data_IF_327343764870
#
_entry.id   IF_327343764870
#
_cell.length_a   1.000
_cell.length_b   1.000
_cell.length_c   1.000
_cell.angle_alpha   90.00
_cell.angle_beta   90.00
_cell.angle_gamma   90.00
#
_symmetry.space_group_name_H-M   'P 1'
#
loop_
_entity.id
_entity.type
_entity.pdbx_description
1 polymer ?
#
# COMPACT_ATOMS: atom_id res chain seq x y z
N UNK A 1 -9.23 -21.75 6.73
CA UNK A 1 -9.09 -21.88 5.08
C UNK A 1 -10.13 -20.69 4.55
N UNK A 2 -11.03 -20.15 5.52
CA UNK A 2 -11.92 -18.62 4.68
C UNK A 2 -11.09 -17.71 5.46
N UNK A 3 -9.66 -17.55 6.41
CA UNK A 3 -9.66 -16.14 6.54
C UNK A 3 -8.57 -16.14 5.29
N UNK A 4 -7.67 -16.69 5.21
CA UNK A 4 -6.82 -16.69 4.28
C UNK A 4 -7.18 -16.32 2.60
N UNK A 5 -8.28 -16.73 2.37
CA UNK A 5 -9.39 -15.84 0.98
C UNK A 5 -9.45 -14.41 1.63
N UNK A 6 -10.43 -14.33 2.77
CA UNK A 6 -10.96 -12.96 2.46
C UNK A 6 -9.67 -12.12 2.82
N UNK A 7 -8.25 -12.37 3.26
CA UNK A 7 -7.41 -11.40 3.28
C UNK A 7 -6.51 -11.50 2.10
N UNK A 8 -6.29 -12.34 1.18
CA UNK A 8 -6.08 -11.93 -0.48
C UNK A 8 -7.16 -11.05 -0.84
N UNK A 9 -8.34 -11.32 -0.57
CA UNK A 9 -9.50 -10.17 -1.02
C UNK A 9 -9.46 -9.15 -1.11
N UNK A 10 -9.21 -8.69 0.10
CA UNK A 10 -9.01 -7.41 0.59
C UNK A 10 -7.54 -7.00 -0.15
N UNK A 11 -6.62 -7.43 0.18
CA UNK A 11 -5.49 -7.45 -0.50
C UNK A 11 -5.69 -6.63 -1.97
N UNK A 12 -6.30 -7.42 -2.66
CA UNK A 12 -6.52 -7.33 -4.25
C UNK A 12 -7.74 -6.06 -4.36
N UNK A 13 -9.28 -5.66 -3.33
CA UNK A 13 -9.20 -4.67 -3.32
C UNK A 13 -9.04 -3.54 -3.26
N UNK A 14 -8.04 -3.74 -2.32
CA UNK A 14 -7.45 -2.62 -2.39
C UNK A 14 -6.29 -1.83 -3.41
N UNK A 15 -5.71 -2.89 -3.45
CA UNK A 15 -4.40 -2.54 -4.78
C UNK A 15 -5.34 -2.47 -5.80
N UNK A 16 -6.63 -2.26 -5.98
CA UNK A 16 -7.15 -2.50 -7.65
C UNK A 16 -7.48 -0.91 -7.54
N UNK A 17 -7.63 -0.02 -6.47
CA UNK A 17 -8.07 1.50 -6.62
C UNK A 17 -6.66 2.14 -6.69
N UNK A 18 -5.42 1.60 -6.82
CA UNK A 18 -4.32 2.08 -7.02
C UNK A 18 -3.83 1.75 -8.32
N UNK A 19 -4.28 0.59 -8.84
CA UNK A 19 -4.24 0.04 -10.12
C UNK A 19 -4.84 0.62 -11.25
N UNK A 20 -6.11 1.44 -10.63
CA UNK A 20 -6.84 1.76 -11.52
C UNK A 20 -6.55 3.11 -11.95
N UNK A 21 -5.60 3.74 -10.93
CA UNK A 21 -5.09 4.88 -11.26
C UNK A 21 -3.72 5.28 -12.02
N UNK A 22 -3.74 3.57 -12.72
CA UNK A 22 -2.44 3.86 -13.65
C UNK A 22 -2.43 4.23 -15.31
N UNK A 23 -3.47 3.45 -15.96
CA UNK A 23 -3.56 3.86 -17.32
C UNK A 23 -3.40 5.26 -17.57
N UNK A 24 -4.53 5.70 -16.80
CA UNK A 24 -4.54 7.39 -17.15
C UNK A 24 -3.01 8.11 -17.53
N UNK A 25 -2.37 7.63 -16.46
CA UNK A 25 -1.05 8.16 -16.21
C UNK A 25 -0.35 8.14 -17.00
N UNK A 26 -0.31 7.01 -17.63
CA UNK A 26 0.62 6.34 -18.97
C UNK A 26 0.09 6.70 -20.22
N UNK A 27 -1.01 6.55 -20.43
CA UNK A 27 -1.93 6.81 -21.85
C UNK A 27 -1.69 8.79 -22.04
N UNK A 28 -2.16 9.71 -21.00
CA UNK A 28 -2.22 11.12 -20.77
C UNK A 28 -0.72 11.85 -19.82
N UNK A 29 0.34 10.81 -20.30
CA UNK A 29 1.99 11.62 -19.22
C UNK A 29 1.66 12.93 -19.43
N UNK A 30 1.70 13.47 -20.62
CA UNK A 30 2.41 14.96 -20.32
C UNK A 30 0.62 15.96 -20.09
N UNK A 31 -0.37 15.80 -20.52
CA UNK A 31 -1.86 16.19 -19.59
C UNK A 31 -1.42 15.84 -17.85
N UNK A 32 -1.28 15.04 -17.49
CA UNK A 32 -1.05 14.98 -16.12
C UNK A 32 0.06 15.88 -15.99
N UNK A 33 1.26 15.70 -16.31
CA UNK A 33 2.62 16.44 -16.01
C UNK A 33 1.69 17.83 -15.96
N UNK A 34 1.02 18.59 -16.84
CA UNK A 34 0.69 19.75 -16.97
C UNK A 34 -0.19 20.16 -15.89
N UNK A 35 -0.90 19.40 -15.32
CA UNK A 35 -1.83 19.30 -13.91
C UNK A 35 -1.14 19.45 -13.08
N UNK A 36 -0.14 18.71 -12.62
CA UNK A 36 1.12 18.64 -11.69
C UNK A 36 1.36 20.13 -11.60
N UNK A 37 2.30 20.60 -12.77
CA UNK A 37 2.92 22.19 -13.03
C UNK A 37 1.90 23.04 -12.25
N UNK A 38 0.58 22.91 -12.79
CA UNK A 38 -0.68 23.61 -12.51
C UNK A 38 -0.47 24.24 -10.88
N UNK A 39 0.06 23.47 -10.03
CA UNK A 39 0.01 23.54 -8.72
C UNK A 39 1.42 24.23 -8.00
N UNK A 40 1.83 24.70 -9.20
CA UNK A 40 3.37 25.61 -9.04
C UNK A 40 4.54 25.26 -8.72
N UNK A 41 4.35 23.68 -9.28
CA UNK A 41 5.46 23.12 -9.41
C UNK A 41 6.14 22.63 -10.67
N UNK A 42 7.60 22.70 -11.06
CA UNK A 42 8.05 23.47 -11.61
C UNK A 42 8.79 22.16 -13.18
N UNK A 43 8.20 22.45 -14.26
CA UNK A 43 7.77 21.10 -15.10
C UNK A 43 9.08 20.10 -14.92
N UNK A 44 10.09 20.32 -14.88
CA UNK A 44 11.00 18.76 -14.71
C UNK A 44 10.75 18.29 -13.88
N UNK A 45 10.74 18.90 -12.42
CA UNK A 45 10.35 18.86 -10.82
C UNK A 45 8.66 17.36 -11.03
N UNK A 46 7.70 18.41 -11.91
CA UNK A 46 6.11 17.26 -11.80
C UNK A 46 6.44 15.82 -12.96
N UNK A 47 7.41 16.29 -14.07
CA UNK A 47 7.77 14.83 -14.76
C UNK A 47 8.24 13.80 -13.81
N UNK A 48 9.53 14.33 -12.89
CA UNK A 48 10.05 12.97 -12.07
C UNK A 48 8.64 13.23 -11.38
N UNK A 49 8.23 13.54 -10.48
CA UNK A 49 7.08 13.78 -9.35
C UNK A 49 6.13 12.44 -10.16
N UNK A 50 5.66 12.74 -11.30
CA UNK A 50 4.72 11.58 -11.95
C UNK A 50 5.16 10.39 -12.26
N UNK A 51 6.59 10.02 -12.30
CA UNK A 51 7.17 8.68 -13.22
C UNK A 51 7.67 8.57 -11.40
N UNK A 52 7.74 9.17 -10.44
CA UNK A 52 7.58 8.42 -9.17
C UNK A 52 6.34 7.86 -9.09
N UNK A 53 5.68 8.50 -8.89
CA UNK A 53 4.01 8.31 -8.58
C UNK A 53 3.56 7.05 -9.32
N UNK A 54 3.76 7.07 -10.91
CA UNK A 54 3.38 5.19 -11.46
C UNK A 54 4.46 4.44 -10.97
N UNK A 55 5.77 4.60 -10.92
CA UNK A 55 6.72 3.37 -10.23
C UNK A 55 5.80 3.04 -9.17
N UNK A 56 5.68 3.78 -7.93
CA UNK A 56 5.31 3.19 -6.77
C UNK A 56 3.93 2.56 -6.95
N UNK A 57 2.92 3.42 -8.27
CA UNK A 57 1.36 2.83 -8.01
C UNK A 57 1.97 0.85 -8.24
N UNK A 58 2.44 0.83 -9.07
CA UNK A 58 2.84 -0.51 -9.91
C UNK A 58 4.12 -1.34 -8.91
N UNK A 59 4.57 -1.25 -8.39
CA UNK A 59 5.12 -1.73 -7.58
C UNK A 59 5.29 -2.01 -6.18
N UNK A 60 4.28 -1.07 -5.59
CA UNK A 60 3.45 -1.11 -4.34
C UNK A 60 2.53 -2.30 -4.58
N UNK A 61 1.26 -1.76 -5.42
CA UNK A 61 0.37 -2.51 -5.68
C UNK A 61 0.61 -3.82 -6.11
N UNK A 62 1.37 -4.35 -6.78
CA UNK A 62 1.88 -5.56 -7.18
C UNK A 62 2.41 -6.44 -5.73
N UNK A 63 3.21 -5.78 -4.97
CA UNK A 63 3.59 -6.32 -3.93
C UNK A 63 2.86 -6.78 -2.62
N UNK A 64 1.76 -5.90 -2.59
CA UNK A 64 0.15 -5.92 -1.89
C UNK A 64 -0.31 -7.07 -2.11
N UNK A 65 -0.60 -7.02 -3.58
CA UNK A 65 -0.76 -8.68 -4.29
C UNK A 65 -0.70 -9.66 -3.63
N UNK A 66 1.17 -9.90 -4.29
CA UNK A 66 1.84 -10.95 -3.81
C UNK A 66 1.81 -11.51 -2.49
N UNK A 67 1.45 -10.77 -1.33
CA UNK A 67 1.63 -11.47 0.15
C UNK A 67 2.36 -11.73 0.75
N UNK A 68 3.63 -11.42 0.17
CA UNK A 68 4.95 -12.20 0.93
C UNK A 68 5.45 -10.39 1.58
N UNK A 69 5.51 -9.43 0.66
CA UNK A 69 5.57 -8.47 1.43
C UNK A 69 4.93 -6.97 1.34
N UNK A 70 3.89 -7.48 1.95
CA UNK A 70 2.47 -6.69 2.50
C UNK A 70 2.24 -5.04 3.00
N UNK A 71 3.53 -5.35 3.73
CA UNK A 71 4.28 -4.02 4.78
C UNK A 71 4.88 -2.99 3.59
N UNK A 72 5.72 -3.79 2.89
CA UNK A 72 6.51 -2.81 1.88
C UNK A 72 5.71 -1.94 1.00
N UNK A 73 4.53 -3.00 0.05
CA UNK A 73 3.92 -2.29 -0.54
C UNK A 73 2.86 -1.37 -0.44
N UNK A 74 2.40 -1.42 0.77
CA UNK A 74 1.69 -0.63 1.68
C UNK A 74 2.62 0.62 1.87
N UNK A 75 3.39 0.46 2.21
CA UNK A 75 4.04 1.96 2.83
C UNK A 75 4.48 2.78 1.21
N UNK A 76 4.90 1.97 0.04
CA UNK A 76 4.96 2.41 -1.46
C UNK A 76 3.38 3.31 -1.18
N UNK A 77 2.57 2.27 -1.26
CA UNK A 77 1.48 3.11 -1.80
C UNK A 77 1.04 4.26 -0.94
N UNK A 78 1.31 3.87 0.52
CA UNK A 78 0.99 5.63 1.21
C UNK A 78 1.56 6.91 0.89
N UNK A 79 3.59 6.51 1.02
CA UNK A 79 4.19 7.44 0.15
C UNK A 79 3.49 7.99 -1.17
N UNK A 80 3.09 7.51 -1.81
CA UNK A 80 2.32 8.17 -3.14
C UNK A 80 1.44 8.84 -2.66
N UNK A 81 0.37 8.09 -1.85
CA UNK A 81 -1.27 8.88 -1.46
C UNK A 81 -0.85 10.41 -1.21
N UNK A 82 0.08 10.48 0.19
CA UNK A 82 0.14 11.03 0.98
C UNK A 82 0.55 12.61 0.15
N UNK A 83 1.46 12.91 -0.48
CA UNK A 83 1.46 14.11 -0.99
C UNK A 83 0.50 14.50 -2.62
N UNK A 84 0.15 13.20 -3.29
CA UNK A 84 -0.69 13.38 -3.79
C UNK A 84 -2.51 14.22 -3.43
N UNK A 85 -2.29 13.52 -2.34
CA UNK A 85 -3.83 14.11 -1.72
C UNK A 85 -3.20 15.69 -1.51
N UNK A 86 -2.26 16.06 -0.41
CA UNK A 86 -2.08 17.29 -0.58
C UNK A 86 -1.90 18.19 -1.26
N UNK A 87 -1.54 17.63 -2.61
CA UNK A 87 -1.20 18.68 -3.90
C UNK A 87 -2.90 18.81 -4.44
N UNK A 88 -3.41 17.84 -4.78
CA UNK A 88 -4.75 17.81 -5.26
C UNK A 88 -5.71 18.05 -4.41
N UNK A 89 -6.58 17.94 -2.99
CA UNK A 89 -7.39 17.63 -2.72
C UNK A 89 -7.42 18.15 -1.32
N UNK A 90 -7.44 19.64 -1.44
CA UNK A 90 -7.18 20.76 -0.05
C UNK A 90 -8.38 20.86 0.84
N UNK A 91 -9.77 20.71 0.27
CA UNK A 91 -11.10 21.07 0.74
C UNK A 91 -11.46 19.42 1.66
N UNK A 92 -12.48 20.08 2.91
CA UNK A 92 -12.74 18.81 3.01
C UNK A 92 -14.13 18.68 3.00
N UNK A 93 -14.84 19.38 1.69
CA UNK A 93 -15.85 18.42 0.82
C UNK A 93 -15.27 18.19 -0.14
N UNK A 94 -13.84 17.75 -0.46
CA UNK A 94 -13.57 17.48 -2.23
C UNK A 94 -13.73 15.72 -1.18
N UNK A 95 -14.03 14.59 -2.68
CA UNK A 95 -14.51 13.38 -2.69
C UNK A 95 -13.46 12.47 -2.28
N UNK A 96 -12.45 13.18 -3.20
CA UNK A 96 -11.21 12.35 -3.24
C UNK A 96 -10.01 12.92 -2.00
N UNK A 97 -10.57 13.80 -1.20
CA UNK A 97 -9.70 13.80 -0.22
C UNK A 97 -10.26 12.52 0.92
N UNK A 98 -11.75 12.68 1.27
CA UNK A 98 -12.40 11.50 1.55
C UNK A 98 -11.87 10.10 1.26
N UNK A 99 -11.87 9.74 -0.19
CA UNK A 99 -11.59 8.64 -0.27
C UNK A 99 -10.18 8.13 0.26
N UNK A 100 -8.59 9.21 0.04
CA UNK A 100 -7.62 9.26 0.08
C UNK A 100 -7.37 8.95 1.45
N UNK A 101 -7.98 9.78 2.44
CA UNK A 101 -8.17 9.57 4.09
C UNK A 101 -8.35 8.12 4.17
N UNK A 102 -9.32 7.49 4.11
CA UNK A 102 -10.13 6.30 3.70
C UNK A 102 -9.03 4.93 3.04
N UNK A 103 -8.07 5.92 2.35
CA UNK A 103 -7.35 4.85 2.06
C UNK A 103 -5.60 4.45 2.69
N UNK A 104 -5.71 5.53 3.05
CA UNK A 104 -4.63 6.23 4.08
C UNK A 104 -4.40 4.86 4.98
N UNK A 105 -5.89 5.21 5.86
CA UNK A 105 -6.55 3.89 7.08
C UNK A 105 -5.87 2.63 6.87
N UNK A 106 -6.61 2.56 5.55
CA UNK A 106 -6.21 0.98 5.73
C UNK A 106 -5.00 0.63 4.89
N UNK A 107 -4.43 0.78 4.39
CA UNK A 107 -3.25 0.88 4.03
C UNK A 107 -2.16 0.89 5.31
N UNK A 108 -2.35 2.12 6.65
CA UNK A 108 -1.82 2.00 7.75
C UNK A 108 -2.02 0.75 8.52
N UNK A 109 -3.50 0.04 8.42
CA UNK A 109 -3.65 -1.02 8.96
C UNK A 109 -3.28 -2.78 8.44
N UNK A 110 -2.53 -1.63 6.81
CA UNK A 110 -2.02 -3.31 6.55
C UNK A 110 -0.40 -2.82 6.52
N UNK A 111 -0.09 -2.16 7.10
CA UNK A 111 1.67 -2.26 7.97
C UNK A 111 1.60 -2.42 9.22
N UNK A 112 0.38 -1.88 10.11
CA UNK A 112 0.50 -2.52 11.13
C UNK A 112 0.60 -4.05 11.26
N UNK A 113 -0.30 -4.53 10.33
CA UNK A 113 -0.34 -5.88 10.70
C UNK A 113 0.62 -6.96 11.06
N UNK A 114 0.78 -7.72 12.01
CA UNK A 114 1.64 -9.29 12.20
C UNK A 114 1.31 -9.76 10.36
N UNK A 115 2.64 -9.93 9.59
CA UNK A 115 2.96 -10.80 8.51
C UNK A 115 2.86 -12.00 9.29
N UNK A 116 1.84 -12.93 8.97
CA UNK A 116 2.13 -14.56 9.21
C UNK A 116 3.25 -15.13 8.50
N UNK A 117 4.51 -14.83 8.78
CA UNK A 117 5.74 -15.20 8.74
C UNK A 117 5.41 -16.65 9.03
N UNK A 118 5.83 -17.71 7.96
CA UNK A 118 5.83 -19.35 7.96
C UNK A 118 6.22 -19.55 9.26
N UNK A 119 5.66 -19.92 10.17
CA UNK A 119 5.72 -20.26 11.64
C UNK A 119 5.17 -21.31 11.44
N UNK A 120 5.45 -22.58 10.43
CA UNK A 120 6.39 -23.70 10.72
C UNK A 120 7.41 -23.86 11.49
N UNK A 121 6.76 -23.08 13.36
CA UNK A 121 7.82 -23.78 13.98
C UNK A 121 7.15 -25.16 14.36
N UNK A 122 7.89 -26.07 13.78
CA UNK A 122 7.11 -27.57 14.48
C UNK A 122 7.24 -27.49 15.99
N UNK A 123 6.41 -27.26 16.70
CA UNK A 123 6.65 -27.32 18.55
C UNK A 123 7.95 -28.17 18.79
N UNK A 124 8.83 -28.24 18.80
CA UNK A 124 9.84 -28.78 19.57
C UNK A 124 9.74 -28.65 21.28
N UNK A 125 8.54 -29.52 21.51
CA UNK A 125 9.32 -29.95 23.01
C UNK A 125 9.64 -29.17 23.48
N UNK A 126 8.65 -28.05 24.59
CA UNK A 126 9.10 -27.89 25.87
C UNK A 126 8.32 -28.91 26.71
N UNK A 127 8.17 -30.22 26.53
CA UNK A 127 7.71 -31.10 27.52
C UNK A 127 8.94 -31.88 28.33
N UNK A 128 9.52 -31.30 28.91
CA UNK A 128 10.25 -31.83 29.95
C UNK A 128 10.95 -31.27 30.85
N UNK A 129 10.31 -30.25 32.10
CA UNK A 129 10.65 -29.75 32.89
C UNK A 129 9.58 -30.20 34.24
N UNK A 130 9.00 -31.36 34.37
CA UNK A 130 8.21 -32.06 35.14
C UNK A 130 8.46 -33.04 36.22
N UNK A 131 9.55 -33.76 35.26
CA UNK A 131 10.04 -34.92 36.27
C UNK A 131 11.33 -35.54 36.70
N UNK A 132 11.79 -34.49 37.39
CA UNK A 132 13.16 -34.62 37.67
C UNK A 132 13.52 -34.21 39.28
N UNK A 133 12.49 -34.16 39.87
CA UNK A 133 12.40 -34.01 41.30
C UNK A 133 11.59 -35.44 42.44
N UNK A 134 11.63 -36.54 41.86
CA UNK A 134 10.95 -37.39 42.70
C UNK A 134 11.59 -39.31 41.70
N UNK A 135 13.01 -39.03 42.13
CA UNK A 135 13.73 -40.36 42.32
C UNK A 135 15.31 -40.11 42.99
#
# INVERSE_FOLDING_TARGET
MTTELFDRVGRIALAAMFIRAVPGKLLDFDGTVASIASKGIAVPFASALLAAAITLLIVGSSLLIAGRDTRIGAALLLVFLLPTTLIFHGSVQDPGLVRNVTLMGALLLAITRPEALCSHRPLSRRARRFTRWWT
#
